data_IF_482873069939
#
_entry.id   IF_482873069939
#
_cell.length_a   1.000
_cell.length_b   1.000
_cell.length_c   1.000
_cell.angle_alpha   90.00
_cell.angle_beta   90.00
_cell.angle_gamma   90.00
#
_symmetry.space_group_name_H-M   'P 1'
#
loop_
_entity.id
_entity.type
_entity.pdbx_description
1 polymer ?
#
# COMPACT_ATOMS: atom_id res chain seq x y z
N UNK A 1 -6.20 13.20 -9.89
CA UNK A 1 -5.61 13.90 -8.58
C UNK A 1 -6.75 13.18 -7.86
N UNK A 2 -6.29 12.00 -6.67
CA UNK A 2 -7.37 11.37 -5.45
C UNK A 2 -6.11 11.97 -4.57
N UNK A 3 -6.68 12.64 -3.61
CA UNK A 3 -6.16 13.38 -2.83
C UNK A 3 -6.73 13.03 -1.37
N UNK A 4 -5.92 11.95 -0.44
CA UNK A 4 -5.82 12.18 0.99
C UNK A 4 -7.14 12.04 1.69
N UNK A 5 -7.55 11.43 2.72
CA UNK A 5 -8.24 10.99 3.61
C UNK A 5 -9.37 10.43 4.09
N UNK A 6 -9.40 9.22 4.87
CA UNK A 6 -10.91 8.84 5.10
C UNK A 6 -10.42 7.70 6.21
N UNK A 7 -11.22 8.34 7.39
CA UNK A 7 -11.22 7.41 9.01
C UNK A 7 -10.85 6.04 8.66
N UNK A 8 -9.84 5.62 9.94
CA UNK A 8 -9.22 4.94 10.31
C UNK A 8 -10.11 3.53 10.54
N UNK A 9 -11.22 3.14 10.60
CA UNK A 9 -12.73 2.66 10.63
C UNK A 9 -13.21 2.07 9.68
N UNK A 10 -12.02 1.89 8.29
CA UNK A 10 -12.70 1.41 7.48
C UNK A 10 -12.65 -0.09 6.55
N UNK A 11 -11.60 -1.09 7.34
CA UNK A 11 -11.18 -2.02 7.14
C UNK A 11 -11.08 -3.08 8.44
N UNK A 12 -11.59 -4.50 7.88
CA UNK A 12 -12.01 -5.58 9.18
C UNK A 12 -10.56 -5.75 9.69
N UNK A 13 -10.62 -5.83 11.19
CA UNK A 13 -9.36 -6.07 12.14
C UNK A 13 -7.97 -7.26 11.21
N UNK A 14 -9.08 -8.18 10.46
CA UNK A 14 -8.46 -9.17 9.62
C UNK A 14 -7.58 -8.82 8.28
N UNK A 15 -8.30 -7.91 7.57
CA UNK A 15 -8.13 -7.58 6.40
C UNK A 15 -6.69 -7.92 6.11
N UNK A 16 -6.22 -8.10 5.38
CA UNK A 16 -4.84 -8.42 4.60
C UNK A 16 -4.64 -6.90 4.05
N UNK A 17 -3.49 -6.77 4.20
CA UNK A 17 -2.85 -5.13 3.97
C UNK A 17 -1.77 -5.28 3.38
N UNK A 18 -1.27 -4.90 2.10
CA UNK A 18 0.34 -4.41 1.85
C UNK A 18 0.59 -3.02 2.27
N UNK A 19 1.21 -2.98 3.72
CA UNK A 19 1.93 -1.76 3.55
C UNK A 19 3.36 -1.07 3.27
N UNK A 20 3.24 -0.09 3.09
CA UNK A 20 4.43 0.75 2.83
C UNK A 20 4.89 1.97 3.70
N UNK A 21 6.03 2.17 3.85
CA UNK A 21 6.25 2.94 4.77
C UNK A 21 7.72 3.48 4.13
N UNK A 22 7.58 4.87 2.82
CA UNK A 22 8.53 5.58 2.44
C UNK A 22 8.32 6.77 2.27
N UNK A 23 9.61 7.82 2.37
CA UNK A 23 9.61 9.45 2.47
C UNK A 23 8.55 9.76 3.38
N UNK A 24 8.52 9.29 4.73
CA UNK A 24 7.32 9.61 5.76
C UNK A 24 5.95 9.52 4.98
N UNK A 25 5.43 8.74 3.85
CA UNK A 25 3.77 8.74 3.93
C UNK A 25 4.00 7.29 4.03
N UNK A 26 3.00 6.83 4.76
CA UNK A 26 2.78 5.51 5.22
C UNK A 26 1.45 5.30 4.30
N UNK A 27 1.43 3.93 3.67
CA UNK A 27 -0.06 3.87 2.41
C UNK A 27 -0.23 2.22 2.97
N UNK A 28 -1.59 2.02 3.28
CA UNK A 28 -1.76 0.48 3.30
C UNK A 28 -2.68 -0.11 2.02
N UNK A 29 -2.39 -0.85 1.39
CA UNK A 29 -2.86 -1.40 0.02
C UNK A 29 -3.96 -2.21 0.39
N UNK A 30 -5.17 -2.32 0.57
CA UNK A 30 -6.07 -3.65 1.14
C UNK A 30 -5.98 -4.49 0.04
N UNK A 31 -5.98 -6.08 0.43
CA UNK A 31 -5.99 -6.90 -0.71
C UNK A 31 -7.16 -6.89 -1.51
N UNK A 32 -8.24 -6.72 -1.19
CA UNK A 32 -9.79 -6.12 -1.72
C UNK A 32 -9.11 -5.10 -2.73
N UNK A 33 -8.67 -3.91 -2.69
CA UNK A 33 -8.55 -2.94 -3.20
C UNK A 33 -7.92 -3.09 -4.72
N UNK A 34 -6.63 -4.10 -4.35
CA UNK A 34 -5.99 -4.46 -5.90
C UNK A 34 -5.44 -5.96 -5.60
N UNK A 35 -6.53 -6.49 -5.19
CA UNK A 35 -6.89 -8.19 -6.02
C UNK A 35 -6.97 -8.07 -7.94
N UNK A 36 -7.78 -7.18 -8.19
CA UNK A 36 -7.45 -7.40 -9.89
C UNK A 36 -6.66 -6.46 -10.49
N UNK A 37 -5.92 -5.83 -10.18
CA UNK A 37 -4.70 -5.10 -10.15
C UNK A 37 -3.27 -6.13 -10.80
N UNK A 38 -3.03 -5.76 -11.55
CA UNK A 38 -1.91 -6.39 -12.14
C UNK A 38 -0.61 -5.56 -11.85
N UNK A 39 0.00 -4.41 -12.63
CA UNK A 39 0.46 -3.03 -12.41
C UNK A 39 -0.24 -2.00 -12.21
N UNK A 40 0.09 -1.41 -11.19
CA UNK A 40 -0.56 0.09 -11.21
C UNK A 40 0.48 1.33 -10.67
N UNK A 41 0.14 2.55 -10.89
CA UNK A 41 1.12 3.40 -9.94
C UNK A 41 0.56 4.26 -8.70
N UNK A 42 1.75 4.46 -8.18
CA UNK A 42 1.10 5.23 -6.81
C UNK A 42 1.97 6.62 -6.59
N UNK A 43 1.58 7.70 -6.20
CA UNK A 43 2.43 8.81 -5.59
C UNK A 43 2.40 9.20 -3.95
N UNK A 44 3.76 8.86 -3.75
CA UNK A 44 4.51 9.23 -2.28
C UNK A 44 5.41 10.32 -2.46
N UNK A 45 4.08 11.83 -2.48
CA UNK A 45 4.74 12.87 -2.14
C UNK A 45 4.95 13.55 -3.79
N UNK A 46 6.27 13.44 -4.08
CA UNK A 46 6.98 14.14 -5.08
C UNK A 46 7.59 12.50 -5.98
N UNK A 47 7.75 11.66 -5.42
CA UNK A 47 7.78 9.90 -6.43
C UNK A 47 6.81 9.38 -6.35
N UNK A 48 6.95 8.88 -7.73
CA UNK A 48 6.33 8.51 -8.28
C UNK A 48 6.74 6.01 -8.06
N UNK A 49 5.90 5.58 -7.93
CA UNK A 49 5.99 4.14 -7.45
C UNK A 49 5.28 3.38 -8.29
N UNK A 50 6.05 2.36 -8.93
CA UNK A 50 5.45 1.51 -10.08
C UNK A 50 5.03 -0.04 -8.32
N UNK A 51 4.04 0.02 -8.56
CA UNK A 51 3.37 -1.22 -7.48
C UNK A 51 2.93 -2.73 -8.87
N UNK A 52 3.16 -4.15 -8.60
CA UNK A 52 3.44 -4.83 -9.01
C UNK A 52 2.19 -6.00 -8.19
N UNK A 53 1.37 -6.57 -8.09
CA UNK A 53 0.66 -7.30 -7.51
C UNK A 53 0.66 -8.48 -8.42
N UNK A 54 1.49 -9.92 -7.94
CA UNK A 54 2.00 -10.95 -8.09
C UNK A 54 0.60 -11.71 -7.71
N UNK A 55 -0.40 -12.01 -8.65
CA UNK A 55 -1.62 -12.96 -7.93
C UNK A 55 -1.34 -14.33 -7.89
N UNK A 56 -0.26 -14.92 -8.18
CA UNK A 56 -0.21 -16.06 -8.14
C UNK A 56 0.37 -16.28 -6.57
N UNK A 57 1.32 -15.47 -6.53
CA UNK A 57 2.15 -15.58 -4.94
C UNK A 57 1.41 -14.35 -3.77
N UNK A 58 0.61 -13.37 -4.24
CA UNK A 58 -0.13 -13.00 -3.21
C UNK A 58 0.83 -12.22 -2.87
N UNK A 59 1.58 -11.51 -3.35
CA UNK A 59 2.51 -10.17 -2.87
C UNK A 59 2.48 -8.96 -3.75
N UNK A 60 2.59 -7.74 -3.36
CA UNK A 60 2.91 -6.69 -3.51
C UNK A 60 4.20 -6.12 -3.82
N UNK A 61 4.57 -6.26 -5.14
CA UNK A 61 5.84 -5.31 -5.01
C UNK A 61 5.94 -3.89 -5.98
N UNK A 62 7.09 -2.88 -4.89
CA UNK A 62 7.43 -1.53 -5.38
C UNK A 62 8.62 -1.21 -5.49
N UNK A 63 8.80 -0.19 -6.86
CA UNK A 63 9.74 0.10 -7.20
C UNK A 63 9.69 1.74 -7.59
N UNK A 64 10.91 2.31 -7.58
CA UNK A 64 10.91 3.67 -8.40
C UNK A 64 11.13 3.32 -10.19
N UNK A 65 10.81 3.93 -10.86
CA UNK A 65 10.68 3.18 -12.37
C UNK A 65 12.12 3.29 -12.66
N UNK A 66 13.15 3.77 -12.22
CA UNK A 66 14.61 4.11 -12.50
C UNK A 66 15.95 3.54 -11.23
N UNK A 67 14.88 3.14 -9.94
CA UNK A 67 15.66 2.61 -9.47
C UNK A 67 15.94 1.16 -9.57
N UNK A 68 16.97 0.77 -9.46
CA UNK A 68 17.40 -0.97 -9.05
C UNK A 68 17.06 -1.40 -7.64
N UNK A 69 16.80 -0.59 -6.80
CA UNK A 69 16.26 -0.45 -5.12
C UNK A 69 14.68 -0.66 -5.27
N UNK A 70 14.30 -2.43 -4.58
CA UNK A 70 12.99 -2.28 -4.19
C UNK A 70 12.46 -1.90 -3.27
N UNK A 71 11.02 -1.46 -3.17
CA UNK A 71 10.70 -0.72 -1.77
C UNK A 71 10.46 -1.83 -0.53
N UNK A 72 10.34 -1.85 0.20
CA UNK A 72 10.32 -2.71 1.50
C UNK A 72 8.33 -2.58 1.34
N UNK A 73 7.50 -3.99 1.26
CA UNK A 73 5.72 -3.95 1.22
C UNK A 73 6.13 -5.14 2.59
N UNK A 74 5.31 -4.74 3.21
CA UNK A 74 5.32 -6.02 4.66
C UNK A 74 3.54 -5.98 4.02
N UNK A 75 3.33 -7.70 4.13
CA UNK A 75 1.91 -7.99 4.12
C UNK A 75 1.79 -8.45 5.83
N UNK A 76 0.63 -7.95 6.18
CA UNK A 76 0.45 -7.99 7.56
C UNK A 76 -1.23 -7.78 7.36
N UNK A 77 -2.27 -8.03 8.40
CA UNK A 77 -3.45 -7.92 8.86
C UNK A 77 -3.48 -6.42 9.38
N UNK A 78 -4.50 -5.52 8.88
CA UNK A 78 -4.80 -4.50 9.36
C UNK A 78 -5.35 -3.62 10.54
N UNK A 79 -5.29 -4.95 11.29
CA UNK A 79 -5.13 -4.46 13.04
C UNK A 79 -3.97 -4.12 13.45
N UNK A 80 -2.42 -5.23 13.50
CA UNK A 80 -1.32 -4.75 13.41
C UNK A 80 -1.01 -3.21 12.74
N UNK A 81 -1.09 -4.07 11.42
CA UNK A 81 -0.42 -2.08 10.67
C UNK A 81 -0.72 -0.99 11.13
N UNK A 82 -2.38 -0.89 11.06
CA UNK A 82 -2.66 0.57 12.09
C UNK A 82 -1.97 0.62 13.30
N UNK A 83 -2.23 -0.19 14.42
CA UNK A 83 -0.84 -0.06 15.39
C UNK A 83 0.54 0.66 15.11
N UNK A 84 1.02 0.31 14.76
CA UNK A 84 2.63 0.98 14.46
C UNK A 84 2.05 1.99 13.21
N UNK A 85 1.05 1.97 12.66
CA UNK A 85 1.08 3.52 11.57
C UNK A 85 0.16 4.36 11.76
N UNK A 86 -0.27 4.28 12.51
CA UNK A 86 -1.30 5.45 13.09
C UNK A 86 -1.96 6.54 11.88
N UNK A 87 -1.13 6.82 11.14
CA UNK A 87 -0.98 7.82 10.18
C UNK A 87 -1.66 7.51 8.82
N UNK A 88 -1.38 6.06 8.71
CA UNK A 88 -1.59 5.25 7.27
C UNK A 88 -2.51 5.46 6.46
N UNK A 89 -2.62 6.32 5.23
CA UNK A 89 -3.45 6.41 4.09
C UNK A 89 -3.63 4.69 3.83
N UNK A 90 -4.99 4.87 3.45
CA UNK A 90 -5.71 3.72 2.88
C UNK A 90 -5.61 3.72 1.49
N UNK A 91 -5.46 3.12 0.52
CA UNK A 91 -5.13 2.77 -1.01
C UNK A 91 -7.15 2.60 -1.46
N UNK A 92 -7.45 3.39 -2.23
CA UNK A 92 -8.86 3.56 -2.70
C UNK A 92 -10.06 3.31 -1.94
N UNK A 93 -9.65 4.42 -0.87
CA UNK A 93 -10.79 5.17 -0.09
C UNK A 93 -10.22 6.55 0.31
#
# INVERSE_FOLDING_TARGET
MLTGKTKLNGLPPRAVVFGIDYNNIQRAYPLSSIADKNVFVDNFGDKVLILSFDKNGGFLYAKEPDSQSTIIVEKHWWLGWKEFHPETEIYGI
#
